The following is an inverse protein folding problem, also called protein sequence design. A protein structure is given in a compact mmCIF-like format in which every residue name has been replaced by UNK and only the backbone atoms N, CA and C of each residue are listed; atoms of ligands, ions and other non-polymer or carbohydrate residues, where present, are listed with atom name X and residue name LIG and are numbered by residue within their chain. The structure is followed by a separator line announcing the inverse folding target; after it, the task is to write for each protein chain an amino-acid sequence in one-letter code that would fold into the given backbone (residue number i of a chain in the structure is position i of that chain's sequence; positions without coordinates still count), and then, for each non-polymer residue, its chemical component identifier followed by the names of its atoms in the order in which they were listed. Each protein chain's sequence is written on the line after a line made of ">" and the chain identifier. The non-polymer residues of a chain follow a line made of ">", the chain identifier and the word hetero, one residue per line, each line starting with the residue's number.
data_IF_375703523526
#
_entry.id   IF_375703523526
#
_cell.length_a   1.000
_cell.length_b   1.000
_cell.length_c   1.000
_cell.angle_alpha   90.00
_cell.angle_beta   90.00
_cell.angle_gamma   90.00
#
_symmetry.space_group_name_H-M   'P 1'
#
loop_
_entity.id
_entity.type
_entity.pdbx_description
1 polymer ?
#
# COMPACT_ATOMS: atom_id res chain seq x y z
N UNK A 1 -10.11 -11.41 -5.59
CA UNK A 1 -9.84 -10.43 -7.30
C UNK A 1 -10.41 -9.82 -7.80
N UNK A 2 -11.69 -10.27 -7.97
CA UNK A 2 -12.93 -8.85 -8.82
C UNK A 2 -13.20 -7.97 -7.57
N UNK A 3 -13.22 -8.00 -6.35
CA UNK A 3 -13.61 -7.31 -5.01
C UNK A 3 -12.17 -5.97 -5.40
N UNK A 4 -10.96 -6.53 -5.51
CA UNK A 4 -9.60 -5.66 -5.22
C UNK A 4 -9.83 -4.66 -6.62
N UNK A 5 -10.47 -5.39 -7.82
CA UNK A 5 -10.37 -4.77 -9.07
C UNK A 5 -11.46 -4.15 -9.48
N UNK A 6 -12.92 -4.38 -8.36
CA UNK A 6 -13.58 -3.14 -8.68
C UNK A 6 -13.49 -1.70 -7.56
N UNK A 7 -12.68 -2.09 -6.49
CA UNK A 7 -11.39 -1.02 -5.68
C UNK A 7 -11.19 -0.34 -6.54
N UNK A 8 -9.80 -0.73 -6.85
CA UNK A 8 -9.31 -0.25 -7.97
C UNK A 8 -9.82 0.74 -9.13
N UNK A 9 -10.94 0.17 -9.42
CA UNK A 9 -11.89 0.79 -10.54
C UNK A 9 -12.60 1.99 -10.15
N UNK A 10 -13.10 2.08 -8.91
CA UNK A 10 -13.45 2.94 -7.77
C UNK A 10 -12.60 3.88 -7.60
N UNK A 11 -11.39 3.79 -7.38
CA UNK A 11 -10.11 4.62 -7.13
C UNK A 11 -10.35 5.76 -8.61
N UNK A 12 -10.25 4.86 -9.62
CA UNK A 12 -9.74 5.05 -10.85
C UNK A 12 -11.21 6.22 -11.15
N UNK A 13 -12.18 5.71 -10.71
CA UNK A 13 -13.74 6.94 -10.86
C UNK A 13 -13.20 8.17 -10.63
N UNK A 14 -12.95 8.23 -9.30
CA UNK A 14 -12.82 9.54 -7.83
C UNK A 14 -11.81 10.19 -8.85
N UNK A 15 -10.72 9.62 -9.51
CA UNK A 15 -9.57 10.56 -9.91
C UNK A 15 -9.88 11.05 -11.00
N UNK A 16 -11.10 10.86 -12.17
CA UNK A 16 -11.34 11.46 -13.20
C UNK A 16 -10.52 11.70 -13.56
N UNK A 17 -9.90 11.11 -14.10
CA UNK A 17 -8.27 11.17 -15.05
C UNK A 17 -7.49 12.39 -14.77
N UNK A 18 -7.23 12.61 -13.45
CA UNK A 18 -6.48 13.88 -12.50
C UNK A 18 -5.25 13.01 -12.77
N UNK A 19 -4.03 13.99 -12.84
CA UNK A 19 -2.97 13.11 -13.04
C UNK A 19 -1.94 13.43 -11.59
N UNK A 20 -1.30 12.33 -11.03
CA UNK A 20 -0.52 12.06 -9.95
C UNK A 20 1.08 12.13 -9.73
N UNK A 21 1.48 12.49 -8.88
CA UNK A 21 2.88 12.60 -9.07
C UNK A 21 3.38 11.47 -8.10
N UNK A 22 2.62 11.13 -7.06
CA UNK A 22 2.63 9.71 -6.69
C UNK A 22 2.03 8.60 -7.04
N UNK A 23 2.29 7.42 -6.63
CA UNK A 23 1.72 6.15 -6.98
C UNK A 23 0.21 5.89 -6.11
N UNK A 24 -0.39 5.05 -6.75
CA UNK A 24 -1.97 4.61 -6.07
C UNK A 24 -1.45 3.01 -5.79
N UNK A 25 -2.28 3.26 -4.42
CA UNK A 25 -1.26 2.12 -3.09
C UNK A 25 -2.61 1.18 -3.23
N UNK A 26 -2.65 -0.51 -3.29
CA UNK A 26 -3.05 -1.40 -2.79
C UNK A 26 -2.80 -1.40 -0.84
N UNK A 27 -4.10 -0.87 -0.13
CA UNK A 27 -4.04 -1.29 1.13
C UNK A 27 -4.74 -1.77 1.86
N UNK A 28 -4.00 -3.34 2.19
CA UNK A 28 -4.39 -4.50 3.11
C UNK A 28 -4.07 -4.38 4.54
N UNK A 29 -4.31 -3.97 5.57
CA UNK A 29 -4.56 -4.43 7.19
C UNK A 29 -5.22 -4.97 7.48
N UNK A 30 -4.24 -5.74 8.37
CA UNK A 30 -5.27 -6.37 9.97
C UNK A 30 -5.36 -5.70 11.13
N UNK A 31 -6.46 -5.37 11.54
CA UNK A 31 -6.46 -4.47 12.12
C UNK A 31 -7.07 -5.06 14.09
N UNK A 32 -6.56 -4.65 15.12
CA UNK A 32 -6.51 -5.62 16.40
C UNK A 32 -7.73 -5.38 16.64
N UNK A 33 -8.30 -6.12 16.95
CA UNK A 33 -9.56 -6.48 17.34
C UNK A 33 -11.01 -5.88 16.55
N UNK A 34 -10.36 -5.96 15.08
CA UNK A 34 -12.01 -5.94 14.05
C UNK A 34 -12.17 -7.70 13.82
N UNK A 35 -12.54 -8.21 13.60
CA UNK A 35 -12.63 -9.44 12.67
C UNK A 35 -13.07 -9.00 11.04
N UNK A 36 -12.44 -8.71 10.14
CA UNK A 36 -12.58 -8.09 9.27
C UNK A 36 -12.48 -9.31 7.89
N UNK A 37 -13.80 -9.49 6.94
CA UNK A 37 -13.61 -10.89 6.94
C UNK A 37 -12.73 -11.19 5.25
N UNK A 38 -11.91 -10.42 5.13
CA UNK A 38 -10.53 -10.45 4.38
C UNK A 38 -9.24 -11.03 5.70
N UNK A 39 -9.83 -10.76 7.04
CA UNK A 39 -8.33 -11.78 7.99
C UNK A 39 -7.49 -12.89 7.63
N UNK A 40 -8.64 -13.76 7.16
CA UNK A 40 -8.64 -15.58 6.95
C UNK A 40 -7.85 -15.52 5.46
N UNK A 41 -7.95 -14.61 4.68
CA UNK A 41 -7.24 -14.89 2.89
C UNK A 41 -5.62 -15.39 3.71
N UNK A 42 -5.57 -16.29 2.71
CA UNK A 42 -4.08 -17.16 2.61
C UNK A 42 -3.07 -15.82 1.83
N UNK A 43 -2.21 -16.62 1.66
CA UNK A 43 -1.03 -15.34 1.43
C UNK A 43 -0.99 -15.20 -0.30
N UNK A 44 -1.42 -16.69 -0.84
CA UNK A 44 -1.67 -16.77 -2.43
C UNK A 44 -3.09 -15.78 -2.98
N UNK A 45 -4.04 -15.88 -1.95
CA UNK A 45 -4.61 -15.03 -2.39
C UNK A 45 -4.53 -13.00 -2.15
N UNK A 46 -4.24 -13.36 -1.28
CA UNK A 46 -3.92 -12.24 -0.86
C UNK A 46 -2.77 -11.30 -1.51
N UNK A 47 -2.03 -11.92 -2.04
CA UNK A 47 -1.24 -11.63 -3.24
C UNK A 47 -1.83 -11.51 -4.53
N UNK A 48 -2.53 -12.24 -4.98
CA UNK A 48 -3.45 -12.06 -5.89
C UNK A 48 -4.35 -10.93 -5.73
N UNK A 49 -4.91 -10.20 -5.20
CA UNK A 49 -5.61 -9.31 -4.82
C UNK A 49 -4.60 -8.52 -5.20
N UNK A 50 -3.68 -8.09 -4.59
CA UNK A 50 -2.94 -7.06 -4.65
C UNK A 50 -2.66 -6.64 -6.19
N UNK A 51 -2.14 -7.51 -6.44
CA UNK A 51 -1.52 -7.73 -8.31
C UNK A 51 -2.89 -7.14 -9.23
N UNK A 52 -4.21 -7.65 -8.95
CA UNK A 52 -5.29 -7.43 -9.16
C UNK A 52 -5.33 -5.47 -9.19
N UNK A 53 -5.71 -5.46 -7.66
CA UNK A 53 -5.85 -3.87 -7.84
C UNK A 53 -4.40 -3.11 -8.94
N UNK A 54 -3.00 -3.72 -8.35
CA UNK A 54 -1.53 -2.93 -9.76
C UNK A 54 -2.19 -2.47 -10.58
N UNK A 55 -2.47 -4.25 -11.63
CA UNK A 55 -2.78 -4.42 -12.89
C UNK A 55 -3.66 -3.41 -13.59
N UNK A 56 -4.84 -3.47 -12.82
CA UNK A 56 -6.16 -2.28 -13.29
C UNK A 56 -5.74 -0.66 -13.07
N UNK A 57 -5.38 -0.47 -12.02
CA UNK A 57 -4.32 0.80 -11.81
C UNK A 57 -3.36 0.84 -12.89
N UNK A 58 -2.68 0.21 -12.98
CA UNK A 58 -1.47 0.47 -14.60
C UNK A 58 -2.44 0.62 -15.68
N UNK A 59 -2.98 -0.80 -16.09
CA UNK A 59 -3.65 -0.66 -17.11
C UNK A 59 -4.56 0.79 -17.66
N UNK A 60 -5.05 1.60 -16.35
CA UNK A 60 -5.23 3.10 -16.72
C UNK A 60 -4.27 4.13 -16.88
N UNK A 61 -3.24 3.53 -16.44
CA UNK A 61 -2.09 4.40 -16.74
C UNK A 61 -1.36 5.47 -15.40
N UNK A 62 -1.83 5.27 -14.42
CA UNK A 62 -0.93 5.04 -13.22
C UNK A 62 0.05 4.39 -13.10
N UNK A 63 1.01 4.92 -11.54
CA UNK A 63 1.56 3.99 -11.31
C UNK A 63 1.64 3.17 -9.82
N UNK A 64 1.28 1.92 -10.17
CA UNK A 64 0.69 1.11 -8.94
C UNK A 64 1.60 1.10 -7.88
N UNK A 65 1.35 0.96 -6.68
CA UNK A 65 2.04 0.39 -5.19
C UNK A 65 1.48 -0.39 -4.43
N UNK A 66 1.79 -1.42 -3.35
CA UNK A 66 1.77 -1.74 -2.45
C UNK A 66 1.75 -1.48 -0.83
N UNK A 67 0.97 -1.47 -0.08
CA UNK A 67 1.68 -0.74 1.10
C UNK A 67 2.04 -2.24 2.02
N UNK A 68 2.93 -1.97 2.86
CA UNK A 68 3.18 -3.55 3.62
C UNK A 68 3.70 -3.31 4.88
N UNK A 69 2.94 -3.36 5.63
CA UNK A 69 3.02 -3.98 6.77
C UNK A 69 4.36 -5.00 7.13
N UNK A 70 5.16 -4.82 8.21
CA UNK A 70 6.51 -5.70 8.48
C UNK A 70 6.15 -7.51 8.12
N UNK A 71 4.66 -7.33 9.06
CA UNK A 71 4.01 -9.23 8.99
C UNK A 71 3.66 -9.11 7.78
N UNK A 72 2.90 -8.38 7.01
CA UNK A 72 2.38 -8.34 5.67
C UNK A 72 3.41 -8.79 4.33
N UNK A 73 4.68 -7.72 4.69
CA UNK A 73 5.82 -8.24 3.90
C UNK A 73 6.36 -9.18 3.57
N UNK A 74 7.05 -10.08 5.02
CA UNK A 74 7.50 -11.26 5.44
C UNK A 74 6.69 -12.64 5.61
N UNK A 75 5.76 -12.08 5.83
CA UNK A 75 4.58 -13.43 6.08
C UNK A 75 3.35 -13.85 5.08
N UNK A 76 3.01 -12.29 4.65
CA UNK A 76 1.65 -12.13 3.64
C UNK A 76 1.44 -12.34 2.11
N UNK A 77 2.72 -11.85 1.86
CA UNK A 77 2.46 -11.50 0.63
C UNK A 77 3.72 -12.80 0.04
N UNK A 78 3.54 -13.03 -1.62
CA UNK A 78 4.31 -12.99 -2.42
C UNK A 78 5.37 -12.40 -3.02
N UNK A 79 6.58 -11.95 -2.29
CA UNK A 79 7.11 -10.29 -2.75
C UNK A 79 7.72 -10.85 -3.90
N UNK A 80 7.91 -11.79 -4.53
CA UNK A 80 8.56 -11.97 -5.80
C UNK A 80 7.49 -11.54 -6.77
N UNK A 81 5.99 -11.67 -6.73
CA UNK A 81 5.18 -11.41 -7.86
C UNK A 81 4.67 -9.82 -7.61
N UNK A 82 5.32 -9.41 -6.52
CA UNK A 82 4.81 -7.63 -6.26
C UNK A 82 5.87 -6.45 -6.77
N UNK A 83 7.18 -7.19 -6.96
CA UNK A 83 9.16 -6.52 -7.50
C UNK A 83 8.70 -5.54 -8.47
N UNK A 84 7.71 -5.29 -9.25
CA UNK A 84 7.20 -4.48 -10.62
C UNK A 84 6.04 -3.72 -10.09
N UNK A 85 6.02 -3.33 -9.09
CA UNK A 85 5.29 -2.50 -8.00
C UNK A 85 5.41 -1.56 -7.67
N UNK A 86 5.56 -0.38 -6.68
CA UNK A 86 5.62 0.32 -5.75
C UNK A 86 5.86 -0.19 -4.63
N UNK A 87 6.28 -0.43 -3.59
CA UNK A 87 6.47 -0.35 -1.80
C UNK A 87 6.59 0.93 -1.27
N UNK A 88 5.97 0.59 -0.25
CA UNK A 88 5.51 1.37 0.84
C UNK A 88 5.37 0.93 1.79
N UNK A 89 6.42 0.96 2.78
CA UNK A 89 6.78 -0.42 4.07
C UNK A 89 6.95 1.07 4.81
N UNK A 90 6.15 0.30 6.27
CA UNK A 90 5.90 1.07 7.54
C UNK A 90 6.86 0.71 8.40
N UNK A 91 7.67 1.55 9.40
CA UNK A 91 8.72 0.97 10.38
C UNK A 91 8.76 1.87 11.01
N UNK A 92 8.42 2.49 12.54
CA UNK A 92 8.02 3.31 13.41
C UNK A 92 8.94 3.80 14.02
N UNK A 93 10.04 4.97 14.09
CA UNK A 93 11.27 4.87 14.37
C UNK A 93 12.03 5.59 13.60
N UNK A 94 13.53 5.80 13.89
CA UNK A 94 14.77 6.18 13.12
C UNK A 94 15.20 5.30 11.95
N UNK A 95 14.72 4.17 11.56
CA UNK A 95 15.11 3.42 10.30
C UNK A 95 14.02 2.39 10.01
N UNK A 96 13.49 1.93 9.09
CA UNK A 96 12.88 0.93 8.28
C UNK A 96 13.32 -0.34 8.88
N UNK A 97 12.38 -0.97 9.30
CA UNK A 97 12.75 -2.38 9.90
C UNK A 97 12.53 -3.58 9.07
N UNK A 98 12.25 -3.34 7.62
CA UNK A 98 11.94 -3.82 6.61
C UNK A 98 12.96 -4.20 5.68
N UNK A 99 13.88 -5.13 5.54
CA UNK A 99 15.08 -5.59 5.13
C UNK A 99 15.03 -5.39 3.64
N UNK A 100 13.96 -5.60 2.66
CA UNK A 100 13.79 -5.64 1.59
C UNK A 100 13.76 -4.30 1.34
N UNK A 101 13.93 -3.94 -0.30
CA UNK A 101 13.91 -2.47 -1.23
C UNK A 101 12.67 -1.94 -0.96
N UNK A 102 12.38 -1.13 -0.81
CA UNK A 102 10.86 -0.06 -0.97
C UNK A 102 11.30 1.44 -1.18
N UNK A 103 10.20 1.58 -1.77
CA UNK A 103 10.00 2.94 -2.47
C UNK A 103 9.67 4.07 -1.53
N UNK A 104 8.73 3.67 -0.35
CA UNK A 104 8.49 4.97 0.63
C UNK A 104 8.73 4.49 1.92
N UNK A 105 9.24 4.81 2.98
CA UNK A 105 8.53 4.47 4.06
C UNK A 105 8.16 5.85 5.35
N UNK A 106 6.78 4.91 5.90
CA UNK A 106 6.18 5.85 6.96
C UNK A 106 7.14 5.21 8.36
N UNK A 107 7.15 6.58 8.62
CA UNK A 107 8.01 6.47 9.66
C UNK A 107 7.69 6.88 11.38
N UNK A 108 6.48 7.82 10.77
CA UNK A 108 5.26 8.65 12.19
C UNK A 108 4.03 8.45 11.71
N UNK A 109 3.35 8.47 12.93
CA UNK A 109 1.56 8.26 13.28
C UNK A 109 1.76 9.66 13.98
N UNK A 110 2.52 9.72 14.36
CA UNK A 110 1.96 11.08 15.54
C UNK A 110 3.10 12.57 14.81
N UNK A 111 3.63 12.64 13.53
CA UNK A 111 4.05 13.50 12.66
C UNK A 111 2.89 15.52 13.21
N UNK A 112 3.06 16.57 12.85
CA UNK A 112 2.47 17.70 12.91
C UNK A 112 2.79 18.15 11.62
N UNK A 113 1.56 18.74 11.53
CA UNK A 113 1.71 19.51 9.87
C UNK A 113 1.37 20.79 10.30
N UNK A 114 2.07 21.96 9.62
CA UNK A 114 1.17 23.18 9.69
C UNK A 114 -0.87 23.12 9.45
N UNK A 115 -1.23 23.76 9.54
CA UNK A 115 -2.86 23.38 9.28
C UNK A 115 -3.43 22.59 9.66
N UNK A 116 -2.55 21.52 9.98
CA UNK A 116 -3.81 20.12 10.62
C UNK A 116 -3.76 20.05 11.87
N UNK A 117 -4.57 20.43 12.61
CA UNK A 117 -4.97 20.13 14.08
C UNK A 117 -5.28 18.72 14.82
N UNK A 118 -4.70 17.89 14.15
CA UNK A 118 -4.78 16.44 14.44
C UNK A 118 -3.17 15.46 14.17
N UNK A 119 -2.91 14.40 14.48
CA UNK A 119 -1.59 13.77 14.34
C UNK A 119 -1.91 13.02 12.45
N UNK A 120 -0.83 13.65 12.32
CA UNK A 120 -0.82 13.06 10.59
C UNK A 120 0.62 11.86 10.14
N UNK A 121 0.51 10.78 9.48
CA UNK A 121 1.28 9.89 9.00
C UNK A 121 2.57 11.14 8.60
N UNK A 122 3.58 10.40 8.99
CA UNK A 122 5.08 11.18 8.24
C UNK A 122 5.46 10.28 7.17
N UNK A 123 6.01 10.21 6.19
CA UNK A 123 6.41 9.34 5.55
C UNK A 123 8.03 10.30 4.58
N UNK A 124 8.48 9.18 3.91
CA UNK A 124 9.77 9.72 3.22
C UNK A 124 9.90 9.08 2.01
N UNK A 125 10.06 9.35 0.76
CA UNK A 125 9.84 8.36 -0.41
C UNK A 125 11.43 9.03 -0.83
N UNK A 126 12.21 7.36 -1.41
CA UNK A 126 13.46 7.55 -1.86
C UNK A 126 13.12 7.97 -3.75
N UNK A 127 14.06 9.18 -3.30
CA UNK A 127 14.37 9.06 -5.54
C UNK A 127 15.64 8.32 -5.53
N UNK A 128 15.75 7.32 -6.93
CA UNK A 128 17.05 6.75 -7.13
C UNK A 128 17.57 7.72 -8.41
#
# INVERSE_FOLDING_TARGET
>A
EDEAKAEASFVLELLGGRKLDLPVFFDWERIAGDDARTDGLDNGTLTDCAVAFCETVKAAGYEPGVYIYNDTGYYGYDLTRLRDYKSWCVGIGSYPYFYYYHDMWQYSFTGRVPGIDADCDLNMMFEK
#
